data_IF_755345171440
#
_entry.id   IF_755345171440
#
_cell.length_a   1.000
_cell.length_b   1.000
_cell.length_c   1.000
_cell.angle_alpha   90.00
_cell.angle_beta   90.00
_cell.angle_gamma   90.00
#
_symmetry.space_group_name_H-M   'P 1'
#
loop_
_entity.id
_entity.type
_entity.pdbx_description
1 polymer ?
#
# COMPACT_ATOMS: atom_id res chain seq x y z
N UNK A 1 4.64 17.89 -16.74
CA UNK A 1 4.51 17.48 -15.50
C UNK A 1 3.33 16.44 -15.49
N UNK A 2 3.85 15.33 -15.69
CA UNK A 2 2.53 13.77 -15.63
C UNK A 2 1.74 13.69 -14.04
N UNK A 3 0.36 14.25 -13.85
CA UNK A 3 -0.04 14.51 -12.87
C UNK A 3 -0.15 13.06 -11.96
N UNK A 4 0.22 11.90 -12.24
CA UNK A 4 0.08 10.08 -12.17
C UNK A 4 0.89 9.47 -11.01
N UNK A 5 1.35 10.80 -9.91
CA UNK A 5 2.63 10.60 -8.88
C UNK A 5 1.94 10.37 -7.86
N UNK A 6 0.45 10.39 -7.81
CA UNK A 6 -0.05 10.68 -6.69
C UNK A 6 -1.34 9.67 -6.26
N UNK A 7 -0.72 8.17 -7.20
CA UNK A 7 -1.79 7.46 -7.15
C UNK A 7 -2.89 6.63 -6.23
N UNK A 8 -2.29 6.64 -4.78
CA UNK A 8 -2.82 6.14 -3.69
C UNK A 8 -2.17 6.65 -2.17
N UNK A 9 -3.05 7.64 -1.74
CA UNK A 9 -2.33 7.91 -0.16
C UNK A 9 -3.03 7.24 0.50
N UNK A 10 -1.47 6.12 1.33
CA UNK A 10 -1.38 5.18 2.16
C UNK A 10 -0.95 5.50 3.47
N UNK A 11 -0.89 5.97 5.08
CA UNK A 11 -0.14 6.54 5.59
C UNK A 11 0.84 5.40 5.97
N UNK A 12 2.04 6.30 5.37
CA UNK A 12 3.41 5.75 5.83
C UNK A 12 3.64 5.33 7.64
N UNK A 13 3.39 6.78 8.15
CA UNK A 13 2.91 6.94 9.92
C UNK A 13 2.34 7.02 10.39
N UNK A 14 1.74 6.51 11.69
CA UNK A 14 0.73 7.28 12.62
C UNK A 14 1.61 6.88 14.02
N UNK A 15 0.65 7.90 14.83
CA UNK A 15 0.44 7.74 16.22
C UNK A 15 0.48 6.65 17.19
N UNK A 16 1.81 5.98 18.28
CA UNK A 16 1.41 4.66 18.43
C UNK A 16 1.42 4.61 20.15
N UNK A 17 0.03 4.34 20.90
CA UNK A 17 0.10 5.23 21.59
C UNK A 17 1.19 4.15 22.75
N UNK A 18 1.34 2.82 22.16
CA UNK A 18 1.76 1.64 23.29
C UNK A 18 3.64 2.16 22.43
N UNK A 19 3.85 2.82 21.98
CA UNK A 19 5.13 3.15 21.28
C UNK A 19 5.42 4.86 21.98
N UNK A 20 4.34 5.70 22.30
CA UNK A 20 4.82 7.04 22.48
C UNK A 20 5.22 7.59 21.39
N UNK A 21 5.27 7.37 20.40
CA UNK A 21 6.09 8.18 19.31
C UNK A 21 5.39 7.49 17.97
N UNK A 22 5.84 8.84 16.86
CA UNK A 22 5.24 8.45 15.47
C UNK A 22 6.03 7.31 14.76
N UNK A 23 4.87 6.35 14.63
CA UNK A 23 5.22 4.69 14.27
C UNK A 23 5.24 4.85 12.68
N UNK A 24 5.92 4.13 11.93
CA UNK A 24 5.86 3.44 10.73
C UNK A 24 4.84 2.64 10.59
N UNK A 25 3.97 2.26 9.77
CA UNK A 25 2.97 1.57 9.99
C UNK A 25 3.17 0.64 8.82
N UNK A 26 2.47 -0.60 8.74
CA UNK A 26 2.30 -1.76 7.60
C UNK A 26 0.73 -1.76 7.50
N UNK A 27 -0.03 -1.86 6.29
CA UNK A 27 -1.19 -2.26 6.14
C UNK A 27 -1.69 -3.55 6.15
N UNK A 28 -2.33 -4.00 6.52
CA UNK A 28 -3.24 -5.87 6.94
C UNK A 28 -4.57 -5.33 6.14
N UNK A 29 -4.91 -6.41 5.07
CA UNK A 29 -6.25 -6.20 5.36
C UNK A 29 -7.03 -7.11 6.16
N UNK A 30 -8.15 -6.47 6.93
CA UNK A 30 -8.61 -7.04 8.04
C UNK A 30 -10.03 -7.74 7.48
N UNK A 31 -10.81 -7.20 6.67
CA UNK A 31 -12.11 -7.46 6.21
C UNK A 31 -12.08 -6.76 4.82
N UNK A 32 -13.37 -8.26 4.28
CA UNK A 32 -13.59 -7.63 2.21
C UNK A 32 -15.05 -8.15 2.45
N UNK A 33 -15.77 -6.72 2.21
CA UNK A 33 -17.31 -6.57 2.00
C UNK A 33 -17.86 -6.19 0.47
N UNK A 34 -18.90 -6.96 0.01
CA UNK A 34 -19.17 -6.22 -1.07
C UNK A 34 -18.83 -5.18 -1.82
N UNK A 35 -19.01 -4.30 -1.07
CA UNK A 35 -18.63 -2.58 -1.47
C UNK A 35 -17.60 -2.36 -1.27
N UNK A 36 -16.81 -2.59 -0.28
CA UNK A 36 -15.27 -2.29 0.58
C UNK A 36 -14.32 -3.05 1.08
N UNK A 37 -13.76 -3.59 0.99
CA UNK A 37 -12.66 -3.43 1.75
C UNK A 37 -12.23 -3.17 3.06
N UNK A 38 -11.85 -3.41 4.36
CA UNK A 38 -11.29 -2.85 5.47
C UNK A 38 -9.92 -3.22 5.64
N UNK A 39 -9.47 -2.53 5.59
CA UNK A 39 -7.79 -2.84 6.03
C UNK A 39 -7.05 -2.12 7.34
N UNK A 40 -6.51 -2.80 8.37
CA UNK A 40 -6.00 -2.50 9.78
C UNK A 40 -4.38 -1.78 9.11
N UNK A 41 -3.99 -0.51 9.85
CA UNK A 41 -2.89 -0.38 9.94
C UNK A 41 -2.35 -0.59 11.13
N UNK A 42 -1.18 -0.95 11.06
CA UNK A 42 -0.29 -2.20 12.62
C UNK A 42 0.85 -0.86 12.44
N UNK A 43 1.05 -1.00 13.45
CA UNK A 43 2.50 -0.11 14.14
C UNK A 43 3.37 -1.57 13.78
N UNK A 44 4.73 -1.04 13.05
CA UNK A 44 6.01 -2.01 12.85
C UNK A 44 6.49 -2.24 13.77
N UNK A 45 6.76 -1.53 15.17
CA UNK A 45 7.52 -1.91 16.69
C UNK A 45 6.74 -2.45 17.06
N UNK A 46 5.27 -2.34 17.28
CA UNK A 46 4.62 -3.36 18.42
C UNK A 46 3.64 -4.00 17.62
N UNK A 47 2.99 -3.98 16.59
CA UNK A 47 2.31 -4.78 16.00
C UNK A 47 1.09 -4.24 16.92
N UNK A 48 0.48 -3.31 17.46
CA UNK A 48 -0.80 -3.06 17.85
C UNK A 48 -1.68 -2.04 16.50
N UNK A 49 -2.84 -2.07 16.41
CA UNK A 49 -3.64 -1.40 15.18
C UNK A 49 -3.58 -0.24 15.99
N UNK A 50 -3.23 0.83 14.97
CA UNK A 50 -3.27 2.04 15.58
C UNK A 50 -3.89 3.33 14.62
N UNK A 51 -4.77 2.43 13.26
CA UNK A 51 -5.51 3.21 12.53
C UNK A 51 -6.19 1.86 11.38
N UNK A 52 -7.44 3.06 10.91
CA UNK A 52 -7.90 1.72 9.48
C UNK A 52 -7.98 2.60 8.44
N UNK A 53 -7.90 1.39 7.14
CA UNK A 53 -8.41 2.66 5.36
C UNK A 53 -9.76 1.63 5.34
N UNK A 54 -10.81 2.70 4.91
CA UNK A 54 -11.44 1.64 4.40
C UNK A 54 -10.97 2.21 2.39
N UNK A 55 -11.25 1.26 1.61
CA UNK A 55 -11.14 1.21 0.17
C UNK A 55 -12.38 0.70 -0.75
N UNK A 56 -13.49 1.47 -1.16
CA UNK A 56 -14.38 1.36 -1.92
C UNK A 56 -14.16 0.48 -3.35
N UNK A 57 -15.31 -0.34 -3.73
CA UNK A 57 -15.16 -1.06 -5.18
C UNK A 57 -14.57 -0.29 -6.12
N UNK A 58 -15.02 0.97 -6.54
CA UNK A 58 -14.28 1.94 -7.27
C UNK A 58 -13.34 2.46 -7.49
N UNK A 59 -12.61 2.75 -5.66
CA UNK A 59 -11.68 3.22 -5.74
C UNK A 59 -10.10 1.76 -6.29
N UNK A 60 -10.81 0.61 -6.03
CA UNK A 60 -10.45 -0.71 -6.48
C UNK A 60 -9.91 -0.50 -7.41
N UNK A 61 -11.03 -0.51 -8.40
CA UNK A 61 -11.37 -0.75 -9.71
C UNK A 61 -10.75 0.69 -10.55
N UNK A 62 -10.26 1.58 -10.13
CA UNK A 62 -8.87 2.80 -10.64
C UNK A 62 -7.70 2.39 -10.37
N UNK A 63 -7.50 1.69 -9.20
CA UNK A 63 -6.14 1.15 -8.87
C UNK A 63 -5.77 0.13 -9.86
N UNK A 64 -6.36 -0.64 -10.10
CA UNK A 64 -6.35 -1.71 -11.05
C UNK A 64 -6.07 -1.24 -12.62
N UNK A 65 -7.16 -0.48 -13.08
CA UNK A 65 -7.09 -0.12 -14.29
C UNK A 65 -6.10 0.92 -14.24
N UNK A 66 -5.05 0.97 -13.30
CA UNK A 66 -3.57 2.05 -13.50
C UNK A 66 -2.89 0.89 -13.50
N UNK A 67 -2.71 0.28 -12.58
CA UNK A 67 -1.38 -1.22 -12.50
C UNK A 67 -1.85 -1.68 -14.25
N UNK A 68 -2.50 -2.19 -14.83
CA UNK A 68 -3.11 -2.67 -16.39
C UNK A 68 -2.32 -1.57 -17.16
N UNK A 69 -2.32 0.04 -17.15
CA UNK A 69 -1.50 0.69 -17.97
C UNK A 69 -0.02 0.89 -17.98
N UNK A 70 0.27 0.06 -16.86
CA UNK A 70 1.63 0.43 -16.52
C UNK A 70 2.28 -0.58 -16.96
N UNK A 71 3.88 -0.24 -17.91
CA UNK A 71 4.46 -0.53 -19.12
C UNK A 71 5.27 -1.77 -18.31
N UNK A 72 5.19 -3.07 -18.94
CA UNK A 72 6.06 -3.51 -18.32
C UNK A 72 7.71 -3.63 -18.19
N UNK A 73 8.15 -3.13 -16.70
CA UNK A 73 9.54 -3.22 -16.40
C UNK A 73 10.11 -3.99 -17.89
N UNK A 74 11.08 -3.59 -18.60
CA UNK A 74 11.70 -4.43 -19.61
C UNK A 74 13.15 -4.96 -18.45
N UNK A 75 12.93 -5.99 -18.27
CA UNK A 75 14.18 -7.01 -17.56
C UNK A 75 15.17 -6.16 -17.95
N UNK A 76 16.03 -5.93 -16.99
CA UNK A 76 17.46 -6.20 -17.28
C UNK A 76 17.77 -7.01 -18.06
N UNK A 77 18.89 -7.04 -19.02
CA UNK A 77 19.89 -8.19 -19.41
C UNK A 77 20.42 -8.56 -18.30
N UNK A 78 20.65 -10.31 -18.51
CA UNK A 78 21.45 -11.27 -17.03
C UNK A 78 23.00 -10.90 -17.57
N UNK A 79 23.58 -10.58 -16.72
CA UNK A 79 25.45 -10.74 -16.78
C UNK A 79 25.28 -11.78 -17.16
N UNK A 80 26.08 -11.73 -18.12
CA UNK A 80 27.40 -12.71 -19.40
C UNK A 80 28.20 -13.62 -18.78
N UNK A 81 28.22 -14.27 -18.15
CA UNK A 81 29.40 -15.16 -17.59
C UNK A 81 30.45 -15.41 -18.38
N UNK A 82 31.42 -15.18 -18.39
CA UNK A 82 32.22 -15.23 -19.18
C UNK A 82 33.41 -16.43 -18.32
N UNK A 83 33.29 -17.73 -19.09
CA UNK A 83 34.37 -18.73 -18.75
C UNK A 83 35.38 -18.47 -19.52
#
# INVERSE_FOLDING_TARGET
MSQQQFENFTASSLYCEKCKTAMPVRERLLLILPDKEVYDYLCTGCASSVGQREVTAGEKLMAQKMAARRPPRRAAPAPRLHI
#
